data_IF_656134032231
#
_entry.id   IF_656134032231
#
_cell.length_a   1.000
_cell.length_b   1.000
_cell.length_c   1.000
_cell.angle_alpha   90.00
_cell.angle_beta   90.00
_cell.angle_gamma   90.00
#
_symmetry.space_group_name_H-M   'P 1'
#
loop_
_entity.id
_entity.type
_entity.pdbx_description
1 polymer ?
#
# COMPACT_ATOMS: atom_id res chain seq x y z
N UNK A 1 -18.02 -0.59 11.85
CA UNK A 1 -17.20 -0.43 10.73
C UNK A 1 -16.67 -1.16 10.36
N UNK A 2 -17.44 -1.84 9.47
CA UNK A 2 -16.24 -3.69 9.06
C UNK A 2 -15.29 -3.20 8.10
N UNK A 3 -14.17 -3.60 8.69
CA UNK A 3 -12.97 -3.60 7.53
C UNK A 3 -13.37 -4.40 6.42
N UNK A 4 -13.73 -4.35 5.43
CA UNK A 4 -13.87 -5.28 4.40
C UNK A 4 -12.45 -6.04 4.31
N UNK A 5 -12.34 -6.96 3.29
CA UNK A 5 -11.33 -7.85 3.43
C UNK A 5 -9.83 -7.30 2.63
N UNK A 6 -9.35 -6.35 3.51
CA UNK A 6 -8.54 -4.97 2.74
C UNK A 6 -7.17 -5.76 2.08
N UNK A 7 -6.64 -7.06 2.58
CA UNK A 7 -5.53 -7.57 2.62
C UNK A 7 -5.99 -8.21 0.98
N UNK A 8 -7.18 -8.82 0.78
CA UNK A 8 -7.13 -9.39 -0.33
C UNK A 8 -7.33 -8.46 -1.76
N UNK A 9 -7.98 -7.34 -1.14
CA UNK A 9 -7.98 -5.99 -2.35
C UNK A 9 -6.51 -5.49 -2.48
N UNK A 10 -5.73 -5.24 -1.80
CA UNK A 10 -4.19 -4.44 -1.64
C UNK A 10 -3.52 -5.48 -2.45
N UNK A 11 -3.71 -6.90 -2.36
CA UNK A 11 -2.83 -7.97 -3.24
C UNK A 11 -3.61 -7.89 -4.41
N UNK A 12 -4.58 -7.63 -4.93
CA UNK A 12 -5.45 -7.86 -6.49
C UNK A 12 -4.61 -6.13 -7.20
N UNK A 13 -4.90 -5.34 -6.34
CA UNK A 13 -3.66 -4.16 -7.05
C UNK A 13 -2.18 -4.13 -6.63
N UNK A 14 -1.96 -5.42 -6.30
CA UNK A 14 -0.09 -5.72 -6.51
C UNK A 14 0.34 -5.08 -5.84
N UNK A 15 -0.14 -4.36 -4.61
CA UNK A 15 0.35 -3.53 -2.94
C UNK A 15 1.70 -4.01 -2.30
N UNK A 16 2.65 -3.54 -2.34
CA UNK A 16 3.69 -3.90 -1.39
C UNK A 16 3.00 -4.30 0.17
N UNK A 17 3.31 -5.41 0.94
CA UNK A 17 3.18 -4.80 2.06
C UNK A 17 3.50 -4.22 2.73
N UNK A 18 3.37 -3.49 3.83
CA UNK A 18 3.54 -2.44 4.97
C UNK A 18 4.39 -3.30 6.20
N UNK A 19 4.50 -4.28 6.80
CA UNK A 19 5.46 -4.79 7.29
C UNK A 19 5.00 -6.36 7.26
N UNK A 20 5.53 -7.13 8.42
CA UNK A 20 5.31 -8.65 9.00
C UNK A 20 4.50 -8.12 10.33
N UNK A 21 3.26 -9.47 10.16
CA UNK A 21 2.44 -9.86 11.18
C UNK A 21 3.61 -10.27 12.16
N UNK A 22 2.95 -10.53 13.40
CA UNK A 22 3.71 -10.94 14.35
C UNK A 22 4.28 -12.50 14.24
N UNK A 23 3.98 -13.06 13.42
CA UNK A 23 4.77 -14.33 13.15
C UNK A 23 5.70 -14.09 12.43
N UNK A 24 6.54 -13.13 12.35
CA UNK A 24 7.53 -12.33 11.82
C UNK A 24 7.28 -12.82 10.36
N UNK A 25 6.98 -13.69 9.73
CA UNK A 25 7.27 -14.04 8.31
C UNK A 25 5.98 -13.69 7.44
N UNK A 26 4.46 -13.41 8.08
CA UNK A 26 3.59 -13.28 6.91
C UNK A 26 2.98 -11.29 6.62
N UNK A 27 2.91 -11.22 5.30
CA UNK A 27 2.99 -10.36 5.23
C UNK A 27 1.66 -9.56 5.72
N UNK A 28 1.70 -8.39 6.17
CA UNK A 28 0.90 -6.84 7.08
C UNK A 28 0.59 -5.79 6.03
N UNK A 29 -0.50 -6.38 5.54
CA UNK A 29 -0.90 -4.71 4.94
C UNK A 29 -1.84 -3.73 5.15
N UNK A 30 -1.79 -2.54 5.16
CA UNK A 30 -2.11 -1.30 5.92
C UNK A 30 -2.85 -0.50 4.76
N UNK A 31 -3.63 0.34 5.60
CA UNK A 31 -4.04 1.37 3.90
C UNK A 31 -3.25 2.76 4.80
N UNK A 32 -3.37 4.06 3.97
CA UNK A 32 -3.86 4.42 2.69
C UNK A 32 -2.54 3.68 1.86
N UNK A 33 -3.25 3.29 0.65
CA UNK A 33 -2.62 3.14 -0.67
C UNK A 33 -2.55 4.12 -2.04
N UNK A 34 -1.84 4.69 -2.58
CA UNK A 34 -1.96 4.99 -4.10
C UNK A 34 -1.87 4.22 -5.38
N UNK A 35 -2.73 4.55 -5.90
CA UNK A 35 -2.74 3.48 -7.29
C UNK A 35 -2.92 4.62 -8.03
N UNK A 36 -1.90 5.36 -9.18
CA UNK A 36 -1.75 5.94 -10.01
C UNK A 36 -1.72 5.56 -11.64
N UNK A 37 -2.83 5.91 -12.17
CA UNK A 37 -3.29 5.80 -13.48
C UNK A 37 -1.91 6.29 -14.35
N UNK A 38 -1.67 7.52 -14.73
CA UNK A 38 -0.65 8.51 -14.39
C UNK A 38 0.61 7.55 -14.93
N UNK A 39 0.96 7.05 -14.01
CA UNK A 39 2.44 6.31 -13.93
C UNK A 39 2.25 5.01 -13.88
N UNK A 40 1.38 4.51 -13.41
CA UNK A 40 0.62 2.88 -13.38
C UNK A 40 1.65 2.08 -11.93
N UNK A 41 1.73 3.55 -11.29
CA UNK A 41 2.62 3.10 -9.44
C UNK A 41 1.49 2.65 -8.94
N UNK A 42 2.05 1.84 -7.73
CA UNK A 42 0.80 1.50 -6.74
C UNK A 42 2.01 1.52 -5.78
N UNK A 43 1.49 2.14 -5.06
CA UNK A 43 2.41 2.94 -3.46
C UNK A 43 1.82 2.67 -2.46
N UNK A 44 2.21 1.50 -1.57
CA UNK A 44 2.09 1.44 0.55
C UNK A 44 3.03 2.42 1.02
N UNK A 45 2.16 1.99 2.02
CA UNK A 45 3.49 2.61 3.24
C UNK A 45 3.15 3.93 3.02
N UNK A 46 3.14 4.59 4.88
CA UNK A 46 2.81 6.43 4.32
C UNK A 46 4.48 7.26 4.17
N UNK A 47 5.30 7.15 4.24
CA UNK A 47 6.41 7.47 4.01
C UNK A 47 7.01 6.99 2.66
N UNK A 48 6.80 6.05 2.27
CA UNK A 48 7.02 5.62 0.72
C UNK A 48 5.74 6.79 0.10
N UNK A 49 4.60 6.63 0.33
CA UNK A 49 3.28 7.85 -0.13
C UNK A 49 3.92 9.12 0.02
N UNK A 50 4.12 9.75 0.77
CA UNK A 50 4.90 10.59 0.83
C UNK A 50 6.18 11.41 0.33
N UNK A 51 6.83 10.07 0.15
CA UNK A 51 8.08 10.82 -0.87
C UNK A 51 7.64 10.05 -2.72
N UNK A 52 6.71 9.85 -2.81
CA UNK A 52 6.32 9.57 -4.20
C UNK A 52 5.75 10.62 -4.46
N UNK A 53 4.70 11.31 -3.62
CA UNK A 53 3.71 12.70 -3.98
C UNK A 53 4.72 13.89 -4.22
N UNK A 54 5.50 14.14 -3.12
CA UNK A 54 6.73 15.20 -3.41
C UNK A 54 7.73 15.03 -4.71
N UNK A 55 7.71 13.83 -4.90
CA UNK A 55 8.58 13.59 -6.36
C UNK A 55 7.54 13.64 -7.51
N UNK A 56 6.63 13.09 -7.44
CA UNK A 56 5.53 12.96 -8.83
C UNK A 56 4.91 14.75 -9.02
N UNK A 57 4.33 14.69 -8.20
CA UNK A 57 3.37 16.19 -8.18
C UNK A 57 3.56 16.99 -6.87
N UNK A 58 5.00 17.87 -7.58
CA UNK A 58 5.31 18.88 -6.93
C UNK A 58 4.32 20.19 -6.82
#
# INVERSE_FOLDING_TARGET
IELPDTEVLTKNIGASPTSAKPDGVSPFYTIPIIQDDSTGAVVSDSAAIAGYLDKIYP
#
